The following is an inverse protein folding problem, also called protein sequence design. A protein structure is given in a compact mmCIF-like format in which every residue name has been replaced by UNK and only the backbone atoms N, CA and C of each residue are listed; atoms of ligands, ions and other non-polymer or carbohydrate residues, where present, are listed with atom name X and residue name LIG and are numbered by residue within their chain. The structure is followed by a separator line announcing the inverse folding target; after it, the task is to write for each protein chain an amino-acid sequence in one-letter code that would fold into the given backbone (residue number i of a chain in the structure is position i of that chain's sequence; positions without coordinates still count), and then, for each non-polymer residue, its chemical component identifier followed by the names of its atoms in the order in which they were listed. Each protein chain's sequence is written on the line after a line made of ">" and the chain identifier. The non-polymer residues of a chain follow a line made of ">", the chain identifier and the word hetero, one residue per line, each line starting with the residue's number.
data_IF_571959768218
#
_entry.id   IF_571959768218
#
_cell.length_a   1.000
_cell.length_b   1.000
_cell.length_c   1.000
_cell.angle_alpha   90.00
_cell.angle_beta   90.00
_cell.angle_gamma   90.00
#
_symmetry.space_group_name_H-M   'P 1'
#
loop_
_entity.id
_entity.type
_entity.pdbx_description
1 polymer ?
#
# COMPACT_ATOMS: atom_id res chain seq x y z
N UNK A 1 14.14 1.70 5.68
CA UNK A 1 12.35 2.99 5.89
C UNK A 1 12.84 4.27 5.08
N UNK A 2 13.60 5.16 5.79
CA UNK A 2 13.61 6.18 5.00
C UNK A 2 13.50 6.37 3.45
N UNK A 3 14.66 5.56 2.82
CA UNK A 3 14.96 5.81 1.24
C UNK A 3 14.41 4.84 0.95
N UNK A 4 13.33 3.74 0.87
CA UNK A 4 12.23 3.02 1.16
C UNK A 4 10.96 3.23 1.06
N UNK A 5 10.22 3.66 2.06
CA UNK A 5 9.15 3.55 2.77
C UNK A 5 8.61 5.13 2.67
N UNK A 6 9.56 6.12 2.93
CA UNK A 6 9.43 7.63 3.41
C UNK A 6 10.21 8.13 2.85
N UNK A 7 10.41 7.53 1.31
CA UNK A 7 11.82 8.68 0.69
C UNK A 7 11.17 10.21 -0.02
N UNK A 8 9.55 10.24 -0.18
CA UNK A 8 9.00 11.22 -0.16
C UNK A 8 8.61 12.02 0.73
N UNK A 9 8.32 11.60 2.01
CA UNK A 9 7.71 11.73 3.15
C UNK A 9 8.00 12.96 3.94
N UNK A 10 7.54 14.16 4.50
CA UNK A 10 8.53 14.68 5.72
C UNK A 10 9.47 14.23 6.67
N UNK A 11 10.37 14.45 6.37
CA UNK A 11 11.38 14.07 8.03
C UNK A 11 11.29 13.89 9.73
N UNK A 12 10.07 14.44 9.49
CA UNK A 12 9.09 14.49 10.95
C UNK A 12 8.10 13.15 11.08
N UNK A 13 7.45 12.99 9.76
CA UNK A 13 6.79 11.37 10.05
C UNK A 13 7.91 10.24 9.64
N UNK A 14 9.56 10.07 9.29
CA UNK A 14 9.44 9.34 9.76
C UNK A 14 10.32 9.16 11.17
N UNK A 15 10.65 10.70 11.80
CA UNK A 15 10.59 10.19 13.11
C UNK A 15 9.83 9.96 13.91
N UNK A 16 8.60 10.14 13.92
CA UNK A 16 7.78 9.49 14.36
C UNK A 16 7.26 8.52 14.21
N UNK A 17 7.53 7.68 12.85
CA UNK A 17 7.39 6.41 12.92
C UNK A 17 8.47 5.13 13.56
N UNK A 18 9.93 6.09 13.58
CA UNK A 18 10.59 5.33 14.23
C UNK A 18 10.65 5.25 15.52
N UNK A 19 10.22 6.46 16.42
CA UNK A 19 9.59 6.55 17.56
C UNK A 19 8.40 5.69 18.25
N UNK A 20 7.37 5.32 16.78
CA UNK A 20 6.30 4.58 17.14
C UNK A 20 6.14 2.93 16.78
N UNK A 21 6.48 3.21 16.10
CA UNK A 21 6.90 1.44 15.19
C UNK A 21 7.00 0.39 16.49
N UNK A 22 6.46 -0.50 16.40
CA UNK A 22 6.11 -1.73 17.33
C UNK A 22 6.46 -2.92 16.21
N UNK A 23 7.09 -3.96 16.74
CA UNK A 23 7.06 -4.94 16.17
C UNK A 23 5.72 -5.69 15.54
N UNK A 24 5.61 -6.33 14.68
CA UNK A 24 4.50 -6.73 14.40
C UNK A 24 4.64 -7.97 13.18
N UNK A 25 4.69 -9.24 13.86
CA UNK A 25 5.02 -10.54 12.69
C UNK A 25 3.88 -10.55 11.64
N UNK A 26 4.92 -10.50 10.51
CA UNK A 26 3.73 -11.18 9.52
C UNK A 26 3.45 -12.98 9.57
N UNK A 27 1.89 -12.50 9.14
CA UNK A 27 1.50 -14.22 9.29
C UNK A 27 1.19 -15.03 7.62
N UNK A 28 1.37 -16.07 7.54
CA UNK A 28 1.24 -16.47 6.48
C UNK A 28 0.42 -17.52 6.11
N UNK A 29 -0.69 -17.48 6.80
CA UNK A 29 -2.03 -18.06 6.74
C UNK A 29 -2.87 -18.10 5.88
N UNK A 30 -3.10 -19.23 5.35
CA UNK A 30 -4.06 -19.27 4.16
C UNK A 30 -5.68 -18.16 4.34
N UNK A 31 -5.68 -17.47 3.75
CA UNK A 31 -6.86 -17.03 3.71
C UNK A 31 -8.14 -17.45 2.59
N UNK A 32 -8.98 -18.07 2.97
CA UNK A 32 -9.67 -18.22 1.78
C UNK A 32 -11.10 -17.11 2.15
N UNK A 33 -11.43 -16.71 0.90
CA UNK A 33 -11.98 -15.74 0.35
C UNK A 33 -12.91 -16.20 -0.67
N UNK A 34 -14.36 -15.68 -0.42
CA UNK A 34 -15.40 -16.23 -1.17
C UNK A 34 -16.37 -14.44 -2.03
N UNK A 35 -16.27 -15.13 -3.24
CA UNK A 35 -16.98 -14.08 -4.50
C UNK A 35 -18.66 -13.82 -3.58
N UNK A 36 -19.24 -14.42 -2.75
CA UNK A 36 -20.38 -14.01 -1.85
C UNK A 36 -20.10 -13.20 -0.84
N UNK A 37 -19.21 -13.04 -0.25
CA UNK A 37 -18.85 -12.46 1.02
C UNK A 37 -17.48 -11.49 0.45
N UNK A 38 -16.35 -12.03 0.40
CA UNK A 38 -15.23 -10.69 -0.28
C UNK A 38 -15.65 -10.11 -1.05
N UNK A 39 -15.74 -11.09 -2.33
CA UNK A 39 -16.21 -10.25 -3.91
C UNK A 39 -17.27 -9.73 -3.83
N UNK A 40 -18.24 -9.59 -2.93
CA UNK A 40 -19.81 -8.63 -2.68
C UNK A 40 -19.83 -6.90 -2.50
N UNK A 41 -17.93 -6.89 -2.08
CA UNK A 41 -18.05 -5.47 -0.93
C UNK A 41 -16.88 -4.62 -2.63
N UNK A 42 -17.72 -3.39 -2.39
CA UNK A 42 -17.20 -2.35 -3.90
C UNK A 42 -15.56 -2.31 -3.10
N UNK A 43 -14.31 -2.50 -4.07
CA UNK A 43 -13.15 -1.87 -4.09
C UNK A 43 -12.54 -1.24 -4.68
N UNK A 44 -11.75 0.05 -3.64
CA UNK A 44 -10.70 0.51 -4.66
C UNK A 44 -9.40 0.55 -4.23
N UNK A 45 -8.86 0.39 -5.62
CA UNK A 45 -7.14 -0.02 -5.29
C UNK A 45 -6.60 1.60 -5.93
N UNK A 46 -5.75 1.96 -4.88
CA UNK A 46 -4.76 2.77 -5.25
C UNK A 46 -3.66 2.60 -5.08
N UNK A 47 -3.15 3.18 -6.53
CA UNK A 47 -1.48 2.87 -6.89
C UNK A 47 -1.10 3.99 -6.28
N UNK A 48 0.27 4.02 -5.82
CA UNK A 48 1.62 4.72 -5.71
C UNK A 48 2.61 4.64 -6.66
N UNK A 49 2.61 5.36 -7.68
CA UNK A 49 3.72 5.59 -8.56
C UNK A 49 5.06 5.35 -8.25
N UNK A 50 5.52 5.61 -7.08
CA UNK A 50 7.25 6.07 -6.62
C UNK A 50 7.24 4.90 -5.78
N UNK A 51 6.21 4.29 -5.11
CA UNK A 51 6.22 3.27 -4.08
C UNK A 51 7.33 2.18 -4.42
N UNK A 52 8.74 2.24 -3.89
CA UNK A 52 9.57 1.45 -4.07
C UNK A 52 9.65 0.03 -3.37
N UNK A 53 8.69 -0.15 -2.69
CA UNK A 53 8.64 -1.59 -1.90
C UNK A 53 7.49 -2.42 -2.85
N UNK A 54 6.61 -1.84 -3.51
CA UNK A 54 5.25 -2.28 -4.04
C UNK A 54 5.41 -1.76 -5.12
N UNK A 55 6.46 -2.56 -6.24
CA UNK A 55 6.42 -1.45 -7.56
C UNK A 55 5.29 -1.89 -8.41
N UNK A 56 5.41 -0.44 -9.23
CA UNK A 56 4.31 -0.53 -10.07
C UNK A 56 3.66 -1.87 -10.72
N UNK A 57 4.51 -2.87 -11.19
CA UNK A 57 4.60 -3.40 -11.74
C UNK A 57 3.79 -4.80 -11.21
N UNK A 58 4.48 -4.91 -9.72
CA UNK A 58 4.05 -5.93 -9.06
C UNK A 58 2.13 -5.35 -8.43
N UNK A 59 2.13 -3.71 -8.46
CA UNK A 59 0.92 -3.27 -8.38
C UNK A 59 -0.34 -3.66 -9.46
N UNK A 60 0.21 -3.47 -10.57
CA UNK A 60 -0.72 -3.90 -11.93
C UNK A 60 -0.90 -5.29 -11.84
N UNK A 61 -0.26 -6.58 -11.45
CA UNK A 61 0.00 -7.48 -11.37
C UNK A 61 -0.97 -8.14 -10.33
N UNK A 62 -1.28 -7.54 -9.14
CA UNK A 62 -2.23 -7.50 -7.94
C UNK A 62 -3.37 -6.92 -8.43
N UNK A 63 -3.69 -6.03 -9.08
CA UNK A 63 -4.87 -5.14 -9.53
C UNK A 63 -5.51 -6.55 -10.75
N UNK A 64 -4.39 -6.59 -11.58
CA UNK A 64 -4.84 -8.32 -13.08
C UNK A 64 -5.26 -9.26 -12.28
N UNK A 65 -4.54 -10.02 -11.20
CA UNK A 65 -4.99 -11.03 -10.15
C UNK A 65 -6.44 -10.77 -9.48
N UNK A 66 -6.80 -9.72 -8.77
CA UNK A 66 -8.18 -9.51 -8.13
C UNK A 66 -8.47 -7.98 -8.57
N UNK A 67 -9.36 -8.22 -9.34
CA UNK A 67 -9.73 -6.84 -10.50
C UNK A 67 -10.71 -6.28 -8.99
N UNK A 68 -10.31 -4.79 -8.44
CA UNK A 68 -11.25 -4.15 -7.86
C UNK A 68 -12.22 -3.28 -8.75
N UNK A 69 -13.03 -2.49 -7.85
CA UNK A 69 -14.20 -2.06 -9.39
C UNK A 69 -13.42 -0.68 -9.64
N UNK A 70 -13.42 0.56 -8.93
CA UNK A 70 -11.95 1.22 -8.96
C UNK A 70 -10.45 1.44 -9.06
N UNK A 71 -9.89 1.70 -9.97
CA UNK A 71 -8.98 2.04 -9.75
C UNK A 71 -8.03 3.51 -9.86
N UNK A 72 -7.34 4.09 -8.90
CA UNK A 72 -6.92 5.41 -8.59
C UNK A 72 -5.40 5.42 -8.74
N UNK A 73 -4.80 6.62 -9.35
CA UNK A 73 -3.42 6.68 -9.06
C UNK A 73 -2.83 7.83 -8.13
N UNK A 74 -2.27 8.31 -7.39
CA UNK A 74 -1.51 9.45 -6.89
C UNK A 74 -0.13 9.37 -7.45
N UNK A 75 -0.02 10.64 -8.46
CA UNK A 75 0.97 10.48 -8.36
C UNK A 75 2.54 11.42 -7.34
N UNK A 76 3.63 11.04 -7.59
CA UNK A 76 4.65 11.39 -6.33
C UNK A 76 4.34 10.63 -4.78
N UNK A 77 3.80 9.81 -5.00
CA UNK A 77 3.41 9.12 -3.99
C UNK A 77 4.49 7.97 -3.38
N UNK A 78 4.95 7.91 -2.18
CA UNK A 78 6.13 6.77 -1.46
C UNK A 78 4.85 5.81 -1.35
N UNK A 79 5.62 4.76 -0.59
CA UNK A 79 4.61 3.81 0.10
C UNK A 79 3.60 4.16 1.23
N UNK A 80 4.59 5.19 1.95
CA UNK A 80 3.62 5.97 2.90
C UNK A 80 2.62 7.01 2.26
N UNK A 81 2.05 6.58 1.54
CA UNK A 81 0.83 7.63 0.84
C UNK A 81 0.17 8.41 1.86
N UNK A 82 -0.41 8.17 2.80
CA UNK A 82 -0.88 8.95 3.65
C UNK A 82 0.07 10.02 4.20
N UNK A 83 1.07 10.10 4.10
CA UNK A 83 2.23 11.34 4.81
C UNK A 83 2.74 11.66 3.25
N UNK A 84 3.25 11.34 2.02
CA UNK A 84 3.73 11.93 1.24
C UNK A 84 2.19 12.81 0.42
N UNK A 85 1.58 11.90 0.25
CA UNK A 85 0.05 12.73 -0.35
C UNK A 85 -1.22 12.72 0.33
N UNK A 86 -1.21 13.30 1.55
CA UNK A 86 -2.51 13.72 2.09
C UNK A 86 -3.74 14.07 1.63
#
# INVERSE_FOLDING_TARGET
>A
MASVLYQLSPPEDLALALSSLRFFPLFDEEIKLTKEKYGSVPRVYIVCDQDLTIGEDVQRWMIKESPPHEIKMINDSDHMLMFSKP
#
